data_IF_787753164306
#
_entry.id   IF_787753164306
#
_cell.length_a   1.000
_cell.length_b   1.000
_cell.length_c   1.000
_cell.angle_alpha   90.00
_cell.angle_beta   90.00
_cell.angle_gamma   90.00
#
_symmetry.space_group_name_H-M   'P 1'
#
loop_
_entity.id
_entity.type
_entity.pdbx_description
1 polymer ?
#
# COMPACT_ATOMS: atom_id res chain seq x y z
N UNK A 1 -19.62 -9.31 -17.14
CA UNK A 1 -19.20 -8.18 -16.07
C UNK A 1 -18.40 -9.27 -15.27
N UNK A 2 -17.82 -9.23 -14.76
CA UNK A 2 -17.37 -9.94 -13.23
C UNK A 2 -18.73 -10.38 -11.94
N UNK A 3 -18.88 -11.27 -12.14
CA UNK A 3 -19.58 -11.47 -11.05
C UNK A 3 -18.90 -11.05 -9.34
N UNK A 4 -19.77 -10.27 -8.86
CA UNK A 4 -19.35 -9.95 -7.65
C UNK A 4 -19.13 -10.95 -6.44
N UNK A 5 -17.97 -11.14 -6.11
CA UNK A 5 -17.66 -11.88 -4.99
C UNK A 5 -18.62 -11.22 -3.81
N UNK A 6 -18.84 -12.28 -2.95
CA UNK A 6 -19.73 -12.35 -1.97
C UNK A 6 -18.56 -11.96 -0.69
N UNK A 7 -19.05 -10.75 -0.12
CA UNK A 7 -18.13 -10.42 1.04
C UNK A 7 -18.92 -9.63 2.13
N UNK A 8 -18.32 -10.05 3.46
CA UNK A 8 -19.12 -9.41 4.57
C UNK A 8 -18.37 -7.98 5.18
N UNK A 9 -18.90 -7.18 5.68
CA UNK A 9 -18.24 -5.76 5.94
C UNK A 9 -18.06 -5.95 7.37
N UNK A 10 -16.93 -5.13 7.76
CA UNK A 10 -16.51 -5.17 9.08
C UNK A 10 -15.82 -3.87 9.77
N UNK A 11 -15.22 -3.53 10.77
CA UNK A 11 -14.08 -3.03 10.80
C UNK A 11 -13.22 -2.90 11.86
N UNK A 12 -12.21 -2.73 11.29
CA UNK A 12 -11.04 -3.07 12.29
C UNK A 12 -9.74 -1.52 12.18
N UNK A 13 -9.75 -1.39 13.00
CA UNK A 13 -9.10 0.12 13.44
C UNK A 13 -9.28 0.77 13.00
N UNK A 14 -10.97 1.17 12.75
CA UNK A 14 -11.72 2.50 12.55
C UNK A 14 -11.74 2.39 10.99
N UNK A 15 -11.26 1.07 10.00
CA UNK A 15 -11.13 1.18 8.75
C UNK A 15 -12.75 0.17 8.37
N UNK A 16 -13.25 0.35 7.21
CA UNK A 16 -14.35 -0.49 6.86
C UNK A 16 -13.39 -1.57 5.96
N UNK A 17 -13.54 -2.26 6.23
CA UNK A 17 -13.17 -4.34 5.61
C UNK A 17 -14.47 -4.71 4.99
N UNK A 18 -14.12 -4.89 3.63
CA UNK A 18 -14.78 -5.94 3.05
C UNK A 18 -13.88 -7.53 3.07
N UNK A 19 -14.64 -8.48 3.21
CA UNK A 19 -14.00 -9.48 3.37
C UNK A 19 -14.54 -10.41 2.73
N UNK A 20 -13.65 -11.27 1.74
CA UNK A 20 -14.46 -12.48 1.32
C UNK A 20 -15.07 -13.52 2.14
N UNK A 21 -16.41 -13.63 1.83
CA UNK A 21 -17.12 -15.19 2.92
C UNK A 21 -15.92 -16.62 3.10
N UNK A 22 -15.53 -16.73 2.19
CA UNK A 22 -15.12 -17.76 2.16
C UNK A 22 -13.29 -18.04 3.87
N UNK A 23 -13.35 -16.58 3.85
CA UNK A 23 -12.25 -16.42 4.78
C UNK A 23 -12.74 -16.26 6.22
N UNK A 24 -14.13 -16.31 6.46
CA UNK A 24 -14.92 -15.90 7.48
C UNK A 24 -15.58 -17.21 8.16
N UNK A 25 -16.14 -16.83 9.72
CA UNK A 25 -16.41 -18.30 9.98
C UNK A 25 -18.02 -19.24 9.30
N UNK A 26 -17.85 -20.08 8.85
CA UNK A 26 -18.68 -20.96 7.59
C UNK A 26 -18.06 -21.13 6.58
N UNK A 27 -16.97 -20.25 6.11
CA UNK A 27 -16.34 -20.34 5.35
C UNK A 27 -15.41 -21.56 5.16
N UNK A 28 -14.99 -22.15 3.99
CA UNK A 28 -13.98 -23.67 3.68
C UNK A 28 -12.56 -22.57 4.05
N UNK A 29 -12.03 -21.49 3.91
CA UNK A 29 -10.81 -21.41 4.33
C UNK A 29 -10.52 -20.23 5.27
N UNK A 30 -11.72 -20.60 6.50
CA UNK A 30 -11.31 -19.79 7.29
C UNK A 30 -10.21 -19.94 8.71
N UNK A 31 -10.34 -21.38 8.97
CA UNK A 31 -9.58 -21.75 9.84
C UNK A 31 -7.88 -21.50 9.11
N UNK A 32 -7.76 -22.57 8.11
CA UNK A 32 -6.74 -22.58 7.12
C UNK A 32 -5.75 -20.88 6.97
N UNK A 33 -6.66 -20.17 6.49
CA UNK A 33 -6.23 -19.14 6.17
C UNK A 33 -6.54 -17.95 6.84
N UNK A 34 -8.32 -17.50 6.71
CA UNK A 34 -8.44 -16.49 7.25
C UNK A 34 -8.29 -15.50 8.98
N UNK A 35 -8.34 -17.07 9.55
CA UNK A 35 -7.67 -16.40 10.99
C UNK A 35 -6.57 -15.57 10.82
N UNK A 36 -5.81 -15.98 10.26
CA UNK A 36 -3.93 -15.51 10.01
C UNK A 36 -4.26 -14.41 9.05
N UNK A 37 -4.88 -14.01 8.05
CA UNK A 37 -5.07 -13.37 7.14
C UNK A 37 -5.32 -11.60 8.11
N UNK A 38 -6.47 -11.99 9.11
CA UNK A 38 -6.87 -11.15 10.09
C UNK A 38 -5.96 -10.83 11.31
N UNK A 39 -5.37 -11.19 11.41
CA UNK A 39 -4.19 -11.39 12.42
C UNK A 39 -3.21 -10.01 11.86
N UNK A 40 -3.33 -10.60 10.59
CA UNK A 40 -2.00 -9.77 9.84
C UNK A 40 -2.47 -8.25 9.86
N UNK A 41 -3.73 -8.58 9.29
CA UNK A 41 -4.38 -7.04 8.55
C UNK A 41 -4.64 -6.02 9.87
N UNK A 42 -4.96 -6.65 10.96
CA UNK A 42 -4.88 -5.66 12.44
C UNK A 42 -3.91 -5.66 13.03
N UNK A 43 -2.78 -6.36 12.76
CA UNK A 43 -1.31 -5.51 13.21
C UNK A 43 -1.25 -4.81 12.52
N UNK A 44 -0.90 -4.59 10.75
CA UNK A 44 -0.66 -3.56 10.04
C UNK A 44 -1.38 -2.14 10.36
N UNK A 45 -2.71 -2.52 10.26
CA UNK A 45 -3.48 -1.10 10.44
C UNK A 45 -3.77 -0.62 12.10
N UNK A 46 -3.20 -1.64 12.88
CA UNK A 46 -2.85 -1.32 14.23
C UNK A 46 -1.58 -0.29 14.33
N UNK A 47 -0.63 -0.75 13.87
CA UNK A 47 0.93 -0.12 13.52
C UNK A 47 0.58 1.13 13.21
N UNK A 48 -0.08 1.06 11.61
CA UNK A 48 -0.59 2.24 11.19
C UNK A 48 -0.70 3.42 11.95
N UNK A 49 -2.01 3.12 12.52
CA UNK A 49 -2.61 4.29 13.42
C UNK A 49 -2.13 4.48 14.31
N UNK A 50 -0.59 3.98 14.77
CA UNK A 50 0.21 4.50 15.63
C UNK A 50 1.36 5.27 15.22
N UNK A 51 1.55 5.30 14.11
CA UNK A 51 2.49 6.19 13.22
C UNK A 51 2.14 7.50 12.54
N UNK A 52 1.08 7.59 12.06
CA UNK A 52 0.54 8.53 11.76
C UNK A 52 0.10 9.42 12.15
N UNK A 53 0.35 11.11 11.92
CA UNK A 53 -0.74 11.66 12.86
C UNK A 53 -2.46 11.70 12.16
N UNK A 54 -2.84 12.26 13.43
CA UNK A 54 -4.44 11.77 13.50
C UNK A 54 -5.04 12.16 12.34
N UNK A 55 -4.83 13.65 11.53
CA UNK A 55 -5.43 14.31 10.28
C UNK A 55 -5.44 13.64 9.41
N UNK A 56 -4.29 13.05 9.04
CA UNK A 56 -3.78 12.06 7.76
C UNK A 56 -4.39 10.59 7.78
N UNK A 57 -4.42 10.42 9.52
CA UNK A 57 -4.91 8.48 9.62
C UNK A 57 -6.62 9.16 9.40
N UNK A 58 -7.56 9.69 9.13
CA UNK A 58 -8.79 9.92 9.68
C UNK A 58 -8.83 9.83 8.05
N UNK A 59 -7.95 10.46 7.21
CA UNK A 59 -8.37 10.25 5.44
C UNK A 59 -8.30 8.97 4.78
N UNK A 60 -7.38 8.31 5.38
CA UNK A 60 -6.81 7.41 5.24
C UNK A 60 -7.91 5.91 5.35
N UNK A 61 -8.38 5.99 6.92
CA UNK A 61 -9.65 5.28 7.51
C UNK A 61 -11.04 5.05 6.43
N UNK A 62 -11.36 6.51 5.81
CA UNK A 62 -12.41 6.55 4.96
C UNK A 62 -12.15 5.70 3.60
N UNK A 63 -10.70 5.09 3.53
CA UNK A 63 -10.49 4.07 2.46
C UNK A 63 -10.79 3.25 2.62
N UNK A 64 -11.77 2.12 2.30
CA UNK A 64 -11.98 1.03 2.00
C UNK A 64 -11.07 -0.03 2.02
N UNK A 65 -11.08 -0.86 2.24
CA UNK A 65 -9.70 -2.11 2.07
C UNK A 65 -10.66 -3.65 2.09
N UNK A 66 -10.30 -4.04 0.98
CA UNK A 66 -11.04 -5.56 0.79
C UNK A 66 -9.99 -5.84 0.62
N UNK A 67 -10.32 -7.39 1.29
CA UNK A 67 -9.25 -8.41 1.44
C UNK A 67 -9.85 -10.23 1.08
N UNK A 68 -9.52 -10.61 -0.35
CA UNK A 68 -9.66 -11.82 -0.48
C UNK A 68 -8.80 -12.45 -0.74
N UNK A 69 -9.32 -14.08 -1.41
CA UNK A 69 -8.27 -14.94 -1.91
C UNK A 69 -8.89 -15.60 -3.06
N UNK A 70 -8.21 -14.53 -4.25
CA UNK A 70 -8.81 -14.16 -5.57
C UNK A 70 -7.72 -15.06 -6.28
N UNK A 71 -8.67 -16.19 -7.05
CA UNK A 71 -7.96 -17.68 -8.10
C UNK A 71 -6.64 -17.10 -9.07
N UNK A 72 -6.69 -15.63 -9.48
CA UNK A 72 -6.06 -15.50 -10.81
C UNK A 72 -5.06 -13.93 -10.15
N UNK A 73 -5.64 -13.35 -9.71
CA UNK A 73 -4.70 -11.98 -8.70
C UNK A 73 -4.09 -12.08 -7.51
N UNK A 74 -2.59 -11.59 -7.63
CA UNK A 74 -1.61 -11.45 -6.92
C UNK A 74 -1.41 -10.36 -5.89
N UNK A 75 -0.94 -10.12 -4.89
CA UNK A 75 -0.63 -9.04 -4.13
C UNK A 75 -1.67 -8.29 -3.32
N UNK A 76 -0.98 -7.06 -3.42
CA UNK A 76 -2.39 -5.89 -3.27
C UNK A 76 -1.96 -4.95 -4.41
N UNK A 77 -3.27 -3.98 -4.44
CA UNK A 77 -3.38 -3.14 -5.05
C UNK A 77 -4.05 -1.84 -4.87
N UNK A 78 -4.14 -0.69 -5.19
CA UNK A 78 -5.02 -0.36 -5.15
C UNK A 78 -5.37 0.43 -6.46
N UNK A 79 -6.96 0.53 -6.56
CA UNK A 79 -7.28 0.94 -8.21
C UNK A 79 -8.11 2.56 -8.61
N UNK A 80 -7.38 2.94 -9.31
CA UNK A 80 -8.06 4.37 -9.45
C UNK A 80 -8.95 4.49 -9.84
N UNK A 81 -9.40 3.70 -11.15
CA UNK A 81 -10.22 3.71 -12.52
C UNK A 81 -11.56 2.33 -12.68
N UNK A 82 -12.38 2.85 -11.89
CA UNK A 82 -13.67 2.44 -12.47
C UNK A 82 -13.81 1.80 -13.87
N UNK A 83 -13.39 2.46 -14.88
CA UNK A 83 -13.49 1.84 -15.90
C UNK A 83 -12.78 1.54 -16.43
N UNK A 84 -11.52 1.38 -16.14
CA UNK A 84 -10.35 0.65 -15.82
C UNK A 84 -10.63 -0.96 -15.81
N UNK A 85 -11.23 -1.05 -14.76
CA UNK A 85 -11.82 -2.10 -14.09
C UNK A 85 -12.68 -2.84 -14.57
N UNK A 86 -14.03 -2.18 -15.05
CA UNK A 86 -14.61 -3.10 -16.24
C UNK A 86 -14.30 -3.45 -17.55
N UNK A 87 -13.38 -2.28 -18.62
CA UNK A 87 -12.74 -2.56 -19.62
C UNK A 87 -11.95 -4.35 -19.63
N UNK A 88 -10.82 -4.22 -18.21
CA UNK A 88 -10.49 -5.19 -18.31
C UNK A 88 -10.91 -6.46 -17.49
N UNK A 89 -12.04 -6.43 -17.29
CA UNK A 89 -13.22 -7.81 -16.69
C UNK A 89 -12.95 -7.48 -15.50
N UNK A 90 -12.97 -6.79 -14.76
CA UNK A 90 -12.66 -6.58 -12.86
C UNK A 90 -13.96 -6.47 -12.38
N UNK A 91 -14.14 -6.61 -11.48
CA UNK A 91 -15.33 -5.91 -10.49
C UNK A 91 -15.03 -4.26 -10.23
N UNK A 92 -16.59 -4.00 -11.04
CA UNK A 92 -16.41 -2.35 -10.78
C UNK A 92 -16.20 -1.91 -9.37
N UNK A 93 -16.53 -2.34 -8.00
CA UNK A 93 -16.91 -2.31 -6.82
C UNK A 93 -15.45 -1.90 -6.24
N UNK A 94 -14.37 -3.00 -6.67
CA UNK A 94 -13.01 -2.70 -6.20
C UNK A 94 -12.45 -1.22 -6.43
N UNK A 95 -13.25 -0.37 -7.09
CA UNK A 95 -12.61 1.58 -7.62
C UNK A 95 -12.72 2.02 -6.27
N UNK A 96 -11.17 2.71 -5.89
CA UNK A 96 -11.40 3.58 -5.01
C UNK A 96 -10.84 3.16 -3.38
N UNK A 97 -10.48 1.78 -3.68
CA UNK A 97 -10.45 0.65 -2.33
C UNK A 97 -9.19 0.38 -2.43
N UNK A 98 -8.41 -0.09 -1.33
CA UNK A 98 -6.97 -1.36 -1.41
C UNK A 98 -7.52 -2.58 -1.54
N UNK A 99 -7.01 -3.24 -2.14
CA UNK A 99 -7.32 -4.62 -2.62
C UNK A 99 -5.89 -5.60 -2.00
N UNK A 100 -6.45 -6.22 -1.20
CA UNK A 100 -5.78 -7.65 -1.02
C UNK A 100 -6.29 -8.52 -1.91
N UNK A 101 -5.74 -8.44 -2.80
CA UNK A 101 -6.44 -9.52 -3.87
C UNK A 101 -6.52 -11.61 -3.43
N UNK A 102 -5.40 -11.42 -2.71
CA UNK A 102 -4.96 -12.54 -2.27
C UNK A 102 -3.99 -12.66 -0.74
N UNK A 103 -5.50 -13.21 0.12
CA UNK A 103 -4.92 -13.56 1.76
C UNK A 103 -4.19 -14.67 1.75
N UNK A 104 -3.96 -15.64 1.01
CA UNK A 104 -2.29 -17.13 0.97
C UNK A 104 -1.34 -16.28 0.55
N UNK A 105 -1.36 -14.81 -0.08
CA UNK A 105 0.24 -14.33 -0.52
C UNK A 105 0.49 -13.68 0.61
N UNK A 106 -0.38 -12.69 0.89
CA UNK A 106 -0.59 -11.76 2.31
C UNK A 106 0.04 -13.36 3.10
N UNK A 107 -0.33 -13.02 4.31
CA UNK A 107 0.39 -13.91 4.91
C UNK A 107 1.78 -14.82 5.18
N UNK A 108 2.13 -15.40 3.83
CA UNK A 108 3.16 -16.05 3.59
C UNK A 108 4.43 -15.33 4.16
N UNK A 109 5.62 -15.98 4.90
CA UNK A 109 6.82 -15.57 5.60
C UNK A 109 7.48 -14.75 4.56
N UNK A 110 7.56 -15.18 3.56
CA UNK A 110 8.49 -14.71 2.46
C UNK A 110 7.94 -13.28 2.16
N UNK A 111 6.94 -13.18 2.17
CA UNK A 111 6.28 -11.91 1.52
C UNK A 111 6.27 -11.15 2.88
N UNK A 112 5.93 -11.20 3.85
CA UNK A 112 5.85 -10.49 5.50
C UNK A 112 7.71 -10.03 5.63
N UNK A 113 8.35 -10.71 5.19
CA UNK A 113 10.01 -10.27 5.28
C UNK A 113 10.07 -9.28 3.85
N UNK A 114 10.14 -9.51 2.56
CA UNK A 114 10.21 -8.47 1.83
C UNK A 114 9.88 -7.43 1.76
N UNK A 115 8.26 -7.23 1.80
CA UNK A 115 7.36 -6.24 2.24
C UNK A 115 6.27 -6.23 3.30
N UNK A 116 7.15 -5.55 4.52
CA UNK A 116 6.31 -5.33 5.41
C UNK A 116 5.24 -4.49 5.72
N UNK A 117 5.66 -3.22 4.76
CA UNK A 117 5.03 -1.80 4.72
C UNK A 117 4.20 -2.47 3.30
N UNK A 118 4.04 -3.02 3.08
CA UNK A 118 2.43 -3.35 1.78
C UNK A 118 1.51 -2.47 1.47
N UNK A 119 1.12 -2.88 2.94
CA UNK A 119 -0.26 -1.97 3.23
C UNK A 119 -0.23 -0.33 3.24
N UNK A 120 0.79 -0.20 3.78
CA UNK A 120 0.79 1.32 3.66
C UNK A 120 1.41 1.94 2.54
N UNK A 121 1.82 0.65 1.76
CA UNK A 121 2.16 1.40 0.21
C UNK A 121 0.80 1.48 -0.77
N UNK A 122 -0.17 0.81 -0.70
CA UNK A 122 -1.20 0.63 -1.40
C UNK A 122 -2.26 1.97 -0.77
N UNK A 123 -2.11 2.30 0.66
CA UNK A 123 -2.61 3.41 1.74
C UNK A 123 -2.39 4.50 0.95
N UNK A 124 -1.11 4.50 0.34
CA UNK A 124 -0.27 5.83 0.03
C UNK A 124 -1.06 6.27 -1.68
N UNK A 125 -1.22 5.05 -1.89
CA UNK A 125 -1.42 5.28 -3.29
C UNK A 125 -3.25 6.08 -3.20
N UNK A 126 -3.48 5.41 -2.71
CA UNK A 126 -5.46 6.01 -2.04
C UNK A 126 -4.95 7.40 -1.40
N UNK A 127 -3.87 7.78 -1.09
CA UNK A 127 -3.95 9.20 -0.50
C UNK A 127 -3.87 10.47 -1.02
N UNK A 128 -2.81 9.71 -1.86
CA UNK A 128 -2.11 10.57 -3.36
C UNK A 128 -3.13 10.96 -4.34
N UNK A 129 -4.01 9.68 -4.90
CA UNK A 129 -5.35 10.05 -5.41
C UNK A 129 -6.36 10.90 -4.71
N UNK A 130 -7.05 10.28 -3.21
CA UNK A 130 -8.22 10.79 -2.78
C UNK A 130 -7.88 12.08 -2.06
N UNK A 131 -6.63 12.63 -2.21
CA UNK A 131 -6.42 13.57 -1.01
C UNK A 131 -6.18 14.81 -1.76
N UNK A 132 -4.52 14.00 -2.19
CA UNK A 132 -3.65 14.99 -2.69
C UNK A 132 -3.84 15.04 -4.26
N UNK A 133 -4.75 14.08 -5.53
CA UNK A 133 -4.61 14.11 -6.60
C UNK A 133 -3.79 13.77 -6.93
N UNK A 134 -3.30 12.60 -8.14
CA UNK A 134 -2.54 12.16 -8.70
C UNK A 134 -1.45 13.68 -9.84
N UNK A 135 -1.84 14.25 -9.92
CA UNK A 135 -1.62 15.61 -10.55
C UNK A 135 -0.70 16.77 -9.55
N UNK A 136 -0.44 16.15 -8.10
CA UNK A 136 0.02 17.15 -6.99
C UNK A 136 1.68 17.27 -8.03
N UNK A 137 1.59 18.52 -7.73
CA UNK A 137 2.89 18.87 -8.46
C UNK A 137 4.50 18.90 -7.64
N UNK A 138 4.33 19.02 -6.80
CA UNK A 138 5.43 19.16 -5.66
C UNK A 138 6.17 17.46 -5.92
N UNK A 139 4.87 16.42 -5.75
CA UNK A 139 5.33 14.95 -6.34
C UNK A 139 6.54 15.06 -7.37
N UNK A 140 5.68 15.55 -8.83
CA UNK A 140 6.22 15.31 -9.94
C UNK A 140 7.45 16.25 -10.27
N UNK A 141 7.69 17.26 -9.47
CA UNK A 141 8.85 17.49 -9.62
C UNK A 141 10.20 16.71 -8.89
N UNK A 142 9.92 16.34 -7.82
CA UNK A 142 10.74 15.78 -7.43
C UNK A 142 10.92 14.42 -8.13
N UNK A 143 9.70 13.95 -8.38
CA UNK A 143 10.16 12.37 -9.64
C UNK A 143 11.38 12.45 -10.65
N UNK A 144 10.65 13.92 -11.07
CA UNK A 144 11.56 14.27 -12.39
C UNK A 144 12.60 14.58 -12.33
N UNK A 145 13.51 15.30 -10.70
CA UNK A 145 14.52 15.81 -10.44
C UNK A 145 15.63 14.27 -10.40
N UNK A 146 14.86 13.43 -9.13
CA UNK A 146 15.15 12.37 -8.89
C UNK A 146 15.93 11.07 -10.42
N UNK A 147 14.91 11.43 -11.53
CA UNK A 147 15.57 10.71 -12.79
C UNK A 147 16.70 11.08 -13.40
N UNK A 148 16.07 12.68 -13.31
CA UNK A 148 17.12 13.48 -14.09
C UNK A 148 19.04 13.08 -13.53
N UNK A 149 18.89 13.31 -11.87
CA UNK A 149 19.74 12.78 -11.05
C UNK A 149 20.66 11.33 -11.09
N UNK A 150 19.76 10.39 -11.84
CA UNK A 150 20.06 9.04 -11.65
C UNK A 150 20.16 8.32 -10.26
N UNK A 151 18.92 9.00 -10.12
CA UNK A 151 19.22 8.53 -8.12
C UNK A 151 18.15 7.27 -7.94
N UNK A 152 18.03 6.17 -7.14
CA UNK A 152 17.37 5.39 -7.62
C UNK A 152 17.55 4.14 -8.82
N UNK A 153 18.76 4.72 -9.74
CA UNK A 153 18.57 3.54 -11.02
C UNK A 153 19.69 2.10 -10.64
N UNK A 154 20.24 2.17 -8.98
CA UNK A 154 20.66 1.52 -8.90
C UNK A 154 21.08 1.38 -7.35
N UNK A 155 19.86 0.83 -6.85
CA UNK A 155 20.20 0.59 -5.41
C UNK A 155 20.06 -1.08 -4.56
N UNK A 156 20.52 -1.05 -3.51
CA UNK A 156 20.37 -2.17 -2.65
C UNK A 156 18.69 -2.75 -2.63
N UNK A 157 18.22 -3.92 -2.95
CA UNK A 157 17.26 -4.70 -2.77
C UNK A 157 17.62 -5.69 -1.56
N UNK A 158 16.36 -5.69 -0.61
CA UNK A 158 16.65 -6.90 0.44
C UNK A 158 17.03 -7.65 0.49
N UNK A 159 17.34 -8.51 -0.46
CA UNK A 159 17.99 -9.87 -1.02
C UNK A 159 19.28 -9.77 -1.07
N UNK A 160 20.10 -8.38 -0.73
CA UNK A 160 21.42 -7.72 -0.72
C UNK A 160 21.96 -7.36 -1.94
N UNK A 161 20.98 -7.95 -2.95
CA UNK A 161 21.26 -7.27 -4.78
C UNK A 161 21.00 -5.94 -5.00
N UNK A 162 21.77 -5.36 -5.76
CA UNK A 162 21.40 -4.60 -6.43
C UNK A 162 21.02 -4.32 -7.56
N UNK A 163 19.77 -3.33 -7.56
CA UNK A 163 18.55 -3.19 -8.85
C UNK A 163 18.32 -1.19 -9.01
N UNK A 164 17.35 -1.28 -10.15
CA UNK A 164 16.48 -0.42 -9.99
C UNK A 164 15.84 -0.59 -9.24
N UNK A 165 15.20 0.75 -8.66
CA UNK A 165 13.95 0.89 -7.39
C UNK A 165 13.31 0.97 -8.14
N UNK A 166 11.87 0.77 -7.61
CA UNK A 166 10.18 0.31 -8.12
C UNK A 166 9.59 2.03 -8.03
N UNK A 167 10.53 2.78 -7.26
CA UNK A 167 10.17 4.25 -7.03
C UNK A 167 9.91 5.09 -8.54
N UNK A 168 11.31 4.59 -9.86
CA UNK A 168 11.46 4.93 -10.63
C UNK A 168 10.43 4.59 -11.87
N UNK A 169 9.80 4.04 -11.81
CA UNK A 169 8.40 3.55 -12.37
C UNK A 169 7.60 4.41 -12.76
N UNK A 170 7.03 5.27 -12.01
CA UNK A 170 5.72 6.49 -11.79
C UNK A 170 6.00 7.27 -10.55
N UNK A 171 5.11 8.84 -10.82
CA UNK A 171 5.56 9.77 -9.58
C UNK A 171 4.62 9.40 -8.62
N UNK A 172 3.64 8.04 -9.03
CA UNK A 172 2.56 7.60 -7.84
C UNK A 172 3.83 6.46 -7.30
N UNK A 173 4.08 5.71 -7.82
CA UNK A 173 5.37 4.28 -6.93
C UNK A 173 6.75 5.43 -6.12
N UNK A 174 7.18 6.56 -6.75
CA UNK A 174 8.18 7.16 -6.32
C UNK A 174 7.48 7.94 -4.85
N UNK A 175 5.86 8.66 -4.71
CA UNK A 175 5.50 8.54 -3.24
C UNK A 175 5.35 8.00 -2.79
N UNK A 176 4.61 6.20 -2.89
CA UNK A 176 4.15 5.28 -2.15
C UNK A 176 5.54 4.72 -1.67
N UNK A 177 6.57 4.40 -2.28
CA UNK A 177 7.48 3.70 -2.08
C UNK A 177 8.84 4.34 -0.82
N UNK A 178 8.70 5.85 -1.18
CA UNK A 178 9.20 6.88 -0.20
C UNK A 178 8.45 7.02 1.27
N UNK A 179 7.16 6.32 1.30
CA UNK A 179 6.44 6.95 2.19
C UNK A 179 6.37 5.48 3.02
N UNK A 180 6.98 4.17 2.84
CA UNK A 180 6.93 2.92 3.11
C UNK A 180 8.49 3.35 4.54
N UNK A 181 9.68 3.87 3.47
CA UNK A 181 10.68 4.38 4.21
C UNK A 181 10.56 5.26 5.31
N UNK A 182 9.79 6.18 5.18
CA UNK A 182 9.20 7.22 6.13
C UNK A 182 8.79 6.72 7.54
N UNK A 183 8.02 5.73 7.32
CA UNK A 183 6.54 5.37 8.38
C UNK A 183 7.65 4.09 8.91
N UNK A 184 8.28 3.23 7.91
CA UNK A 184 8.14 1.43 8.34
C UNK A 184 9.69 1.16 7.54
N UNK A 185 9.56 0.25 6.83
CA UNK A 185 10.44 -0.45 5.73
C UNK A 185 10.65 -1.20 4.98
N UNK A 186 10.87 -0.32 3.87
CA UNK A 186 11.02 -0.41 2.35
C UNK A 186 11.54 -1.53 2.21
N UNK A 187 11.16 -2.69 0.60
CA UNK A 187 12.12 -3.47 0.15
C UNK A 187 13.39 -3.10 -0.41
N UNK A 188 13.20 -1.62 -0.69
CA UNK A 188 14.45 -1.03 -1.77
C UNK A 188 15.27 0.09 -0.26
N UNK A 189 16.69 0.06 -0.76
CA UNK A 189 17.05 1.23 -0.49
C UNK A 189 16.85 2.79 -0.94
N UNK A 190 16.69 3.45 -0.46
CA UNK A 190 16.17 3.77 1.50
C UNK A 190 15.06 2.55 1.75
N UNK A 191 15.86 2.30 3.21
CA UNK A 191 15.16 0.83 3.81
C UNK A 191 14.11 1.95 4.98
N UNK A 192 14.78 2.90 5.76
CA UNK A 192 14.14 3.32 6.45
C UNK A 192 14.23 5.24 6.50
N UNK A 193 13.67 5.48 7.65
CA UNK A 193 13.16 7.11 7.43
C UNK A 193 14.89 8.07 7.15
N UNK A 194 15.47 7.72 8.04
CA UNK A 194 17.35 8.21 8.24
C UNK A 194 17.48 8.34 6.90
N UNK A 195 17.92 6.75 6.37
CA UNK A 195 18.58 6.62 5.08
C UNK A 195 17.68 7.47 3.99
N UNK A 196 16.47 7.82 3.92
CA UNK A 196 15.63 8.65 3.26
C UNK A 196 15.92 9.91 2.97
N UNK A 197 16.18 10.14 4.83
CA UNK A 197 16.90 12.07 4.91
C UNK A 197 18.47 12.12 4.22
N UNK A 198 18.88 11.38 4.55
CA UNK A 198 20.32 11.07 3.89
C UNK A 198 20.63 11.10 2.04
N UNK A 199 19.26 10.22 1.63
CA UNK A 199 19.58 10.12 0.12
C UNK A 199 18.71 10.57 -0.57
N UNK A 200 17.27 11.56 0.05
CA UNK A 200 16.50 12.28 -0.71
C UNK A 200 16.09 13.28 0.26
N UNK A 201 17.09 13.61 0.61
CA UNK A 201 16.46 15.18 1.81
C UNK A 201 15.17 16.06 0.96
N UNK A 202 14.71 16.21 0.22
CA UNK A 202 14.08 16.77 -0.68
C UNK A 202 12.78 16.06 -0.52
N UNK A 203 12.65 14.93 -0.69
CA UNK A 203 11.75 14.06 -0.50
C UNK A 203 11.35 13.70 0.86
N UNK A 204 11.86 13.33 1.82
CA UNK A 204 11.74 13.71 3.23
C UNK A 204 11.43 14.73 3.43
N UNK A 205 11.72 15.71 3.21
CA UNK A 205 10.73 17.38 3.95
C UNK A 205 9.81 17.47 3.16
N UNK A 206 9.45 16.68 2.08
CA UNK A 206 7.69 16.92 1.06
C UNK A 206 6.94 15.80 2.18
N UNK A 207 7.36 14.50 2.81
CA UNK A 207 6.48 14.00 3.32
C UNK A 207 6.20 13.99 4.45
N UNK A 208 6.98 14.73 5.46
CA UNK A 208 7.02 15.65 6.37
C UNK A 208 6.26 17.10 6.59
N UNK A 209 5.62 17.44 5.26
CA UNK A 209 4.47 18.50 4.87
C UNK A 209 3.50 17.49 4.69
N UNK A 210 3.59 16.76 4.37
CA UNK A 210 2.28 15.80 3.43
C UNK A 210 1.68 14.99 4.79
N UNK A 211 2.55 14.53 5.42
CA UNK A 211 1.82 13.37 6.28
C UNK A 211 1.60 14.28 8.29
N UNK A 212 3.03 14.90 8.24
CA UNK A 212 3.11 15.80 9.34
C UNK A 212 4.45 15.15 10.07
N UNK A 213 4.92 16.23 10.85
CA UNK A 213 6.19 15.55 11.61
C UNK A 213 5.51 14.12 12.87
N UNK A 214 6.39 13.80 12.64
CA UNK A 214 5.44 12.64 13.99
C UNK A 214 7.13 12.51 14.82
N UNK A 215 8.24 12.96 14.51
CA UNK A 215 9.68 12.84 15.25
C UNK A 215 9.87 14.36 15.92
#
# INVERSE_FOLDING_TARGET
MASERSREETKIHGWNIRIDNQLLPGGDLHKPLGERALVRLASDLGRISLLLPEEPLQKLRDVTIILDEHPKLNGAQYHPSKQWLIDNGHEASLAKCVHISKASFYVKRDHLLVQPSMLLHELAHAYHDQVLGFEYEPIKKLFARAQLKGEYESVRFVTGKERRHYALTNHKEYFAENTEAFFGTNDFYPFVRSELEQHDSDMYKLLQNIWGDSL
#
